data_IF_511220587937
#
_entry.id   IF_511220587937
#
_cell.length_a   1.000
_cell.length_b   1.000
_cell.length_c   1.000
_cell.angle_alpha   90.00
_cell.angle_beta   90.00
_cell.angle_gamma   90.00
#
_symmetry.space_group_name_H-M   'P 1'
#
loop_
_entity.id
_entity.type
_entity.pdbx_description
1 polymer ?
#
# COMPACT_ATOMS: atom_id res chain seq x y z
N UNK A 1 8.46 34.80 -33.02
CA UNK A 1 9.03 33.29 -33.21
C UNK A 1 10.15 33.33 -32.38
N UNK A 2 10.37 33.20 -31.07
CA UNK A 2 11.55 33.44 -30.37
C UNK A 2 11.17 33.02 -28.65
N UNK A 3 10.73 31.40 -28.18
CA UNK A 3 10.59 31.06 -26.79
C UNK A 3 10.97 29.93 -26.79
N UNK A 4 11.99 29.49 -27.17
CA UNK A 4 12.35 27.82 -26.91
C UNK A 4 13.79 27.51 -26.60
N UNK A 5 14.03 28.10 -25.08
CA UNK A 5 15.50 27.90 -25.22
C UNK A 5 15.71 27.59 -23.65
N UNK A 6 14.86 27.98 -22.67
CA UNK A 6 15.06 27.70 -20.76
C UNK A 6 14.80 26.72 -19.94
N UNK A 7 14.02 25.41 -20.54
CA UNK A 7 13.65 24.26 -19.85
C UNK A 7 14.68 23.49 -19.52
N UNK A 8 15.99 23.47 -20.58
CA UNK A 8 16.82 22.43 -20.30
C UNK A 8 17.41 22.26 -18.61
N UNK A 9 17.91 23.47 -17.96
CA UNK A 9 19.16 23.32 -16.76
C UNK A 9 18.43 23.21 -15.75
N UNK A 10 17.20 23.41 -15.38
CA UNK A 10 15.88 23.08 -14.86
C UNK A 10 16.54 21.29 -14.12
N UNK A 11 15.68 21.16 -15.07
CA UNK A 11 15.95 19.42 -15.21
C UNK A 11 17.11 18.64 -14.74
N UNK A 12 18.51 18.81 -15.31
CA UNK A 12 19.66 18.03 -15.29
C UNK A 12 19.79 18.58 -13.21
N UNK A 13 19.53 19.59 -12.47
CA UNK A 13 19.73 19.49 -11.50
C UNK A 13 18.60 19.01 -10.26
N UNK A 14 17.44 18.91 -10.52
CA UNK A 14 16.55 17.93 -9.82
C UNK A 14 17.26 16.63 -9.98
N UNK A 15 17.89 15.76 -10.90
CA UNK A 15 18.01 14.49 -11.06
C UNK A 15 19.01 14.49 -10.50
N UNK A 16 20.19 15.53 -10.45
CA UNK A 16 21.41 15.28 -9.27
C UNK A 16 21.14 15.24 -8.32
N UNK A 17 19.91 15.84 -7.40
CA UNK A 17 19.80 16.28 -6.33
C UNK A 17 19.24 15.01 -5.41
N UNK A 18 18.20 13.61 -6.09
CA UNK A 18 17.47 12.55 -6.44
C UNK A 18 18.40 11.58 -6.26
N UNK A 19 19.68 11.58 -6.91
CA UNK A 19 20.66 11.05 -6.62
C UNK A 19 21.96 11.03 -5.54
N UNK A 20 22.26 12.16 -5.04
CA UNK A 20 22.61 12.55 -3.87
C UNK A 20 21.72 12.09 -2.88
N UNK A 21 20.79 12.19 -2.51
CA UNK A 21 19.59 11.57 -1.51
C UNK A 21 19.68 10.24 -1.51
N UNK A 22 19.71 9.26 -2.84
CA UNK A 22 19.52 7.98 -3.03
C UNK A 22 20.97 7.44 -2.64
N UNK A 23 22.40 8.16 -3.16
CA UNK A 23 23.61 7.65 -2.25
C UNK A 23 23.67 7.94 -0.87
N UNK A 24 23.28 9.29 -0.50
CA UNK A 24 23.03 9.19 1.66
C UNK A 24 22.70 8.30 2.05
N UNK A 25 21.41 7.80 1.53
CA UNK A 25 20.63 7.18 2.40
C UNK A 25 21.34 5.69 2.16
N UNK A 26 21.75 4.63 0.79
CA UNK A 26 22.26 3.76 0.68
C UNK A 26 23.99 3.87 1.33
N UNK A 27 24.57 5.15 2.18
CA UNK A 27 25.56 4.89 2.75
C UNK A 27 25.15 4.82 4.20
N UNK A 28 23.68 5.74 4.62
CA UNK A 28 23.13 5.05 5.81
C UNK A 28 23.35 3.77 5.99
N UNK A 29 22.64 3.28 5.28
CA UNK A 29 22.49 1.72 5.24
C UNK A 29 23.38 0.60 5.26
N UNK A 30 24.42 0.91 4.71
CA UNK A 30 25.73 0.43 4.87
C UNK A 30 26.40 0.52 6.12
N UNK A 31 26.49 1.57 7.21
CA UNK A 31 27.67 2.01 8.17
C UNK A 31 26.73 1.14 9.39
N UNK A 32 25.09 1.40 9.33
CA UNK A 32 24.87 0.52 10.17
C UNK A 32 25.04 -0.84 10.32
N UNK A 33 25.50 -2.02 9.13
CA UNK A 33 26.21 -3.25 8.81
C UNK A 33 27.32 -3.29 9.25
N UNK A 34 27.86 -2.50 9.82
CA UNK A 34 29.69 -2.77 10.35
C UNK A 34 29.94 -2.92 11.83
N UNK A 35 28.98 -2.17 12.51
CA UNK A 35 28.80 -2.53 13.95
C UNK A 35 27.95 -3.41 15.03
N UNK A 36 28.31 -4.89 14.46
CA UNK A 36 27.52 -5.48 15.47
C UNK A 36 28.38 -7.25 14.93
N UNK A 37 29.93 -7.02 15.30
CA UNK A 37 29.89 -8.28 15.34
C UNK A 37 31.76 -8.22 16.44
N UNK A 38 31.93 -9.40 17.35
CA UNK A 38 31.85 -10.19 17.93
C UNK A 38 32.30 -10.04 19.17
N UNK A 39 31.33 -10.82 20.00
CA UNK A 39 31.68 -11.84 20.96
C UNK A 39 31.23 -13.50 21.61
N UNK A 40 32.53 -13.69 21.33
CA UNK A 40 32.24 -15.37 21.52
C UNK A 40 31.29 -16.55 21.65
N UNK A 41 31.94 -17.08 21.43
CA UNK A 41 31.83 -19.06 20.74
C UNK A 41 31.22 -19.77 21.26
N UNK A 42 30.71 -20.63 21.16
CA UNK A 42 30.26 -22.12 21.11
C UNK A 42 29.83 -22.58 22.62
N UNK A 43 28.55 -23.16 22.43
CA UNK A 43 28.07 -24.25 22.61
C UNK A 43 27.44 -25.17 21.59
N UNK A 44 27.81 -26.48 21.18
CA UNK A 44 26.92 -27.17 20.00
C UNK A 44 26.39 -27.98 20.78
N UNK A 45 24.41 -27.95 21.06
CA UNK A 45 23.77 -29.34 21.11
C UNK A 45 22.40 -29.49 20.37
N UNK A 46 22.62 -30.33 20.09
CA UNK A 46 21.42 -30.74 18.73
C UNK A 46 20.26 -31.27 20.11
N UNK A 47 19.32 -30.21 18.95
CA UNK A 47 17.78 -31.38 19.67
C UNK A 47 17.07 -31.05 18.07
N UNK A 48 17.28 -32.30 17.20
CA UNK A 48 16.04 -31.87 16.81
C UNK A 48 14.78 -32.82 17.03
N UNK A 49 13.93 -32.30 17.55
CA UNK A 49 12.55 -32.47 17.75
C UNK A 49 11.82 -31.14 17.18
N UNK A 50 10.68 -31.12 16.68
CA UNK A 50 9.44 -30.90 16.65
C UNK A 50 8.89 -29.23 17.05
N UNK A 51 9.41 -28.43 15.93
CA UNK A 51 8.88 -27.52 14.99
C UNK A 51 7.99 -27.67 13.98
N UNK A 52 6.64 -28.57 14.57
CA UNK A 52 5.11 -28.67 13.35
C UNK A 52 5.42 -26.76 13.61
N UNK A 53 5.76 -25.99 12.28
CA UNK A 53 5.60 -24.57 12.41
C UNK A 53 4.10 -24.28 11.59
N UNK A 54 3.57 -24.44 12.82
CA UNK A 54 1.93 -23.75 12.72
C UNK A 54 2.28 -22.15 12.52
N UNK A 55 1.93 -21.56 10.83
CA UNK A 55 2.24 -20.73 10.15
C UNK A 55 1.38 -20.02 11.19
N UNK A 56 1.90 -19.20 12.15
CA UNK A 56 0.74 -18.09 12.76
C UNK A 56 0.72 -17.19 11.86
N UNK A 57 -1.11 -16.87 11.64
CA UNK A 57 -1.67 -16.29 10.69
C UNK A 57 -1.69 -14.64 11.82
N UNK A 58 -1.21 -13.75 11.41
CA UNK A 58 -0.98 -12.31 12.16
C UNK A 58 -2.25 -11.96 11.82
N UNK A 59 -3.28 -11.84 13.18
CA UNK A 59 -4.37 -11.12 12.60
C UNK A 59 -4.30 -10.15 12.65
N UNK A 60 -5.69 -9.04 12.36
CA UNK A 60 -5.82 -8.09 12.23
C UNK A 60 -6.32 -7.27 13.73
N UNK A 61 -5.42 -6.00 14.40
CA UNK A 61 -5.52 -5.12 15.02
C UNK A 61 -7.15 -4.83 14.71
N UNK A 62 -7.77 -3.88 16.01
CA UNK A 62 -9.14 -3.31 15.84
C UNK A 62 -8.30 -1.96 15.04
N UNK A 63 -9.79 -1.97 14.06
CA UNK A 63 -9.19 -0.91 12.72
C UNK A 63 -10.02 0.49 13.26
N UNK A 64 -10.89 0.47 13.76
CA UNK A 64 -12.27 1.42 14.08
C UNK A 64 -12.22 2.89 13.98
N UNK A 65 -10.50 2.91 15.38
CA UNK A 65 -10.07 4.05 14.96
C UNK A 65 -9.22 4.86 14.27
N UNK A 66 -8.84 4.07 13.32
CA UNK A 66 -8.23 4.60 12.14
C UNK A 66 -9.29 4.75 11.64
N UNK A 67 -10.39 4.05 10.87
CA UNK A 67 -11.35 4.29 9.90
C UNK A 67 -12.30 5.44 10.69
N UNK A 68 -12.37 5.74 11.98
CA UNK A 68 -12.97 7.12 12.17
C UNK A 68 -11.76 8.40 12.08
N UNK A 69 -10.22 8.25 12.29
CA UNK A 69 -9.47 9.28 11.96
C UNK A 69 -9.62 9.32 10.17
N UNK A 70 -9.62 8.55 9.46
CA UNK A 70 -9.85 9.18 8.25
C UNK A 70 -10.99 9.16 8.03
N UNK A 71 -11.98 9.41 8.81
CA UNK A 71 -13.32 10.15 8.15
C UNK A 71 -13.67 11.37 8.48
N UNK A 72 -12.53 11.69 9.18
CA UNK A 72 -12.09 13.70 9.60
C UNK A 72 -11.54 14.34 8.23
N UNK A 73 -11.31 13.51 7.33
CA UNK A 73 -10.39 14.43 6.10
C UNK A 73 -11.77 14.65 5.47
N UNK A 74 -11.57 15.96 4.90
CA UNK A 74 -12.82 16.65 4.05
C UNK A 74 -13.10 15.87 2.70
N UNK A 75 -13.94 15.57 1.96
CA UNK A 75 -14.64 15.22 0.99
C UNK A 75 -13.98 15.92 -0.51
N UNK A 76 -13.27 16.74 -0.30
CA UNK A 76 -13.30 17.91 -1.19
C UNK A 76 -11.65 17.28 -1.97
N UNK A 77 -11.35 17.23 -0.77
CA UNK A 77 -9.63 16.42 -1.31
C UNK A 77 -9.61 15.11 -2.13
N UNK A 78 -10.52 14.66 -2.01
CA UNK A 78 -10.77 12.99 -3.18
C UNK A 78 -10.98 13.31 -4.46
N UNK A 79 -11.17 14.68 -4.72
CA UNK A 79 -10.68 15.09 -6.34
C UNK A 79 -9.92 16.30 -6.63
N UNK A 80 -8.99 16.46 -5.65
CA UNK A 80 -7.85 17.04 -5.54
C UNK A 80 -6.65 16.48 -6.16
N UNK A 81 -4.66 17.26 -6.01
CA UNK A 81 -4.41 16.44 -6.22
C UNK A 81 -3.89 15.16 -5.19
N UNK A 82 -3.77 14.22 -5.70
CA UNK A 82 -3.40 12.84 -5.01
C UNK A 82 -2.40 13.06 -3.79
N UNK A 83 -1.12 13.36 -3.63
CA UNK A 83 -0.44 13.64 -3.14
C UNK A 83 -0.47 14.94 -1.24
N UNK A 84 -1.59 15.69 -1.80
CA UNK A 84 -2.68 16.37 -0.50
C UNK A 84 -3.48 15.66 0.00
N UNK A 85 -4.54 14.61 -0.29
CA UNK A 85 -4.77 13.32 0.23
C UNK A 85 -3.98 12.51 1.00
N UNK A 86 -3.19 11.87 0.70
CA UNK A 86 -2.36 10.92 0.82
C UNK A 86 -1.24 11.90 2.50
N UNK A 87 -1.10 13.19 2.28
CA UNK A 87 -0.56 13.90 3.19
C UNK A 87 -1.24 13.88 4.40
N UNK A 88 -2.91 14.32 3.94
CA UNK A 88 -3.68 14.79 5.14
C UNK A 88 -4.24 13.10 5.60
N UNK A 89 -4.27 12.20 4.91
CA UNK A 89 -4.18 10.90 5.20
C UNK A 89 -3.26 10.28 6.67
N UNK A 90 -2.00 10.52 6.32
CA UNK A 90 -0.87 10.10 7.20
C UNK A 90 -0.81 11.40 8.44
N UNK A 91 -1.08 12.47 8.15
CA UNK A 91 -1.22 13.66 9.21
C UNK A 91 -2.27 12.77 10.43
N UNK A 92 -3.63 12.49 9.46
CA UNK A 92 -4.99 12.11 10.65
C UNK A 92 -4.37 10.87 11.23
N UNK A 93 -3.52 10.04 10.60
CA UNK A 93 -3.35 8.81 11.54
C UNK A 93 -1.91 8.42 11.96
N UNK A 94 -1.42 9.47 11.99
CA UNK A 94 0.27 10.04 13.10
C UNK A 94 0.17 9.61 14.00
N UNK A 95 0.91 8.34 15.09
CA UNK A 95 1.40 8.49 16.27
C UNK A 95 0.38 6.95 16.69
N UNK A 96 -0.86 6.37 16.01
CA UNK A 96 -1.47 5.13 15.52
C UNK A 96 -1.04 3.71 15.15
N UNK A 97 -1.43 2.97 15.78
CA UNK A 97 -0.37 2.11 15.41
C UNK A 97 -1.42 0.77 15.41
N UNK A 98 -1.49 0.28 14.04
CA UNK A 98 -2.69 -0.88 13.69
C UNK A 98 -2.02 -1.91 12.86
N UNK A 99 -2.28 -3.11 12.91
CA UNK A 99 -2.09 -4.14 11.98
C UNK A 99 -3.22 -4.19 11.06
N UNK A 100 -3.55 -3.90 9.85
CA UNK A 100 -4.71 -3.85 9.03
C UNK A 100 -5.07 -2.84 7.93
N UNK A 101 -5.82 -3.00 7.25
CA UNK A 101 -5.89 -2.33 5.85
C UNK A 101 -7.77 -1.41 6.41
N UNK A 102 -7.52 -0.17 5.71
CA UNK A 102 -8.48 0.78 6.05
C UNK A 102 -8.35 1.28 4.33
N UNK A 103 -10.20 1.46 4.29
CA UNK A 103 -10.15 2.16 2.94
C UNK A 103 -11.29 3.30 3.16
N UNK A 104 -11.34 4.27 2.40
CA UNK A 104 -12.34 5.55 2.40
C UNK A 104 -12.47 6.20 1.08
N UNK A 105 -13.72 6.23 0.58
CA UNK A 105 -13.84 6.98 -0.47
C UNK A 105 -14.93 8.03 -0.43
N UNK A 106 -15.24 9.27 -1.56
CA UNK A 106 -16.46 9.97 -1.23
C UNK A 106 -17.81 9.09 -1.35
N UNK A 107 -18.55 9.60 -0.87
CA UNK A 107 -19.64 8.93 -0.92
C UNK A 107 -20.44 8.95 -2.11
N UNK A 108 -20.15 10.06 -2.84
CA UNK A 108 -20.73 10.16 -3.92
C UNK A 108 -19.77 11.46 -4.20
N UNK A 109 -19.67 10.41 -5.74
CA UNK A 109 -19.26 10.76 -7.08
C UNK A 109 -19.92 11.67 -8.28
N UNK A 110 -19.79 12.82 -8.72
CA UNK A 110 -20.72 12.79 -9.69
C UNK A 110 -20.04 12.81 -10.94
N UNK A 111 -20.15 11.77 -11.74
CA UNK A 111 -19.53 11.81 -13.06
C UNK A 111 -19.75 13.00 -14.38
N UNK A 112 -20.57 14.11 -14.02
CA UNK A 112 -20.37 14.91 -15.22
C UNK A 112 -18.76 16.18 -15.28
N UNK A 113 -18.70 16.11 -13.70
CA UNK A 113 -17.57 17.26 -13.01
C UNK A 113 -16.43 16.26 -12.59
N UNK A 114 -16.23 14.90 -12.40
CA UNK A 114 -15.58 14.06 -11.92
C UNK A 114 -14.88 12.79 -13.13
N UNK A 115 -13.93 12.60 -13.68
CA UNK A 115 -13.21 11.37 -14.27
C UNK A 115 -12.44 10.50 -13.56
N UNK A 116 -13.01 10.31 -12.17
CA UNK A 116 -12.19 9.43 -11.73
C UNK A 116 -13.10 8.83 -10.20
N UNK A 117 -12.98 7.81 -9.68
CA UNK A 117 -13.29 7.19 -8.36
C UNK A 117 -12.50 7.01 -8.07
N UNK A 118 -12.00 8.01 -6.76
CA UNK A 118 -10.69 7.58 -5.93
C UNK A 118 -11.57 7.00 -4.97
N UNK A 119 -10.67 6.46 -4.47
CA UNK A 119 -10.29 5.38 -3.11
C UNK A 119 -8.86 5.37 -2.23
N UNK A 120 -9.27 5.78 -1.41
CA UNK A 120 -7.81 6.02 -0.64
C UNK A 120 -7.91 4.89 0.60
N UNK A 121 -6.57 3.71 0.17
CA UNK A 121 -6.46 2.69 0.56
C UNK A 121 -4.97 3.40 1.80
N UNK A 122 -5.03 2.78 3.23
CA UNK A 122 -3.80 3.09 3.98
C UNK A 122 -4.19 1.50 4.63
N UNK A 123 -2.81 1.18 4.69
CA UNK A 123 -2.83 -0.52 5.88
C UNK A 123 -1.42 -0.45 6.08
N UNK A 124 -1.32 -0.90 7.34
CA UNK A 124 -0.18 -1.07 8.09
C UNK A 124 0.27 -2.55 8.22
N UNK A 125 1.19 -3.04 8.45
CA UNK A 125 1.43 -4.53 8.62
C UNK A 125 3.39 -4.34 9.24
N UNK A 126 3.19 -5.27 10.22
CA UNK A 126 4.84 -5.89 10.89
C UNK A 126 5.61 -6.73 9.69
N UNK A 127 6.80 -6.36 9.78
CA UNK A 127 8.02 -6.92 9.15
C UNK A 127 7.92 -8.63 8.52
N UNK A 128 6.99 -9.20 9.46
CA UNK A 128 6.93 -10.91 9.43
C UNK A 128 5.39 -10.85 8.35
N UNK A 129 4.53 -9.84 8.52
CA UNK A 129 3.81 -10.02 7.70
C UNK A 129 4.05 -9.67 6.17
N UNK A 130 4.64 -8.24 5.84
CA UNK A 130 5.29 -8.09 4.49
C UNK A 130 6.29 -9.13 4.31
N UNK A 131 7.09 -9.74 4.63
CA UNK A 131 7.84 -11.17 4.10
C UNK A 131 6.79 -12.40 3.97
N UNK A 132 5.84 -12.74 4.59
CA UNK A 132 4.87 -13.99 4.29
C UNK A 132 4.18 -13.35 3.10
N UNK A 133 3.44 -12.28 3.27
CA UNK A 133 1.82 -11.59 2.29
C UNK A 133 2.21 -10.53 1.73
N UNK A 134 3.14 -10.51 0.93
CA UNK A 134 3.62 -9.22 0.59
C UNK A 134 2.59 -8.27 -0.35
N UNK A 135 2.00 -7.03 0.00
CA UNK A 135 1.01 -6.64 -0.78
C UNK A 135 1.26 -6.48 -2.00
N UNK A 136 1.98 -6.31 -2.54
CA UNK A 136 2.38 -6.30 -4.16
C UNK A 136 1.82 -7.53 -4.96
N UNK A 137 1.97 -8.97 -3.99
CA UNK A 137 1.24 -9.68 -5.14
C UNK A 137 -0.12 -10.42 -4.42
N UNK A 138 -0.62 -9.69 -3.23
CA UNK A 138 -1.63 -10.27 -2.41
C UNK A 138 -2.80 -9.56 -2.40
N UNK A 139 -2.61 -8.53 -2.85
CA UNK A 139 -3.73 -7.35 -2.11
C UNK A 139 -4.95 -7.00 -3.62
N UNK A 140 -5.91 -7.54 -3.58
CA UNK A 140 -6.96 -6.97 -4.38
C UNK A 140 -7.94 -6.05 -3.88
N UNK A 141 -8.81 -5.28 -4.87
CA UNK A 141 -9.41 -4.26 -4.42
C UNK A 141 -10.97 -5.50 -5.45
N UNK A 142 -11.76 -5.40 -4.36
CA UNK A 142 -13.33 -6.26 -5.17
C UNK A 142 -14.23 -4.75 -5.26
N UNK A 143 -14.61 -4.53 -6.08
CA UNK A 143 -15.91 -3.57 -6.24
C UNK A 143 -16.94 -4.54 -7.13
N UNK A 144 -18.16 -4.41 -6.40
CA UNK A 144 -19.29 -4.97 -6.60
C UNK A 144 -20.75 -3.68 -7.14
N UNK A 145 -21.09 -3.85 -8.26
CA UNK A 145 -22.44 -2.75 -8.98
C UNK A 145 -23.24 -3.48 -8.09
N UNK A 146 -23.93 -2.63 -7.17
CA UNK A 146 -24.95 -3.15 -6.70
C UNK A 146 -26.65 -3.41 -7.99
N UNK A 147 -26.36 -2.55 -8.50
CA UNK A 147 -27.89 -2.32 -9.35
C UNK A 147 -27.52 -2.89 -10.66
N UNK A 148 -26.23 -3.54 -11.23
CA UNK A 148 -26.14 -4.76 -11.73
C UNK A 148 -25.71 -6.16 -11.18
N UNK A 149 -25.19 -6.53 -10.20
CA UNK A 149 -24.73 -7.40 -9.68
C UNK A 149 -23.54 -7.99 -10.12
N UNK A 150 -22.87 -7.08 -10.77
CA UNK A 150 -21.46 -7.60 -11.43
C UNK A 150 -20.01 -6.95 -10.21
N UNK A 151 -19.63 -8.02 -10.54
CA UNK A 151 -18.10 -8.55 -9.36
C UNK A 151 -16.97 -7.81 -10.48
N UNK A 152 -16.16 -6.86 -9.77
CA UNK A 152 -14.71 -7.09 -10.43
C UNK A 152 -13.85 -6.67 -9.11
N UNK A 153 -12.98 -8.07 -9.37
CA UNK A 153 -11.38 -8.29 -8.47
C UNK A 153 -10.49 -7.68 -9.37
N UNK A 154 -9.28 -6.81 -9.13
CA UNK A 154 -8.51 -6.16 -9.54
C UNK A 154 -7.02 -6.33 -8.80
N UNK A 155 -6.09 -6.36 -9.20
CA UNK A 155 -4.92 -6.24 -7.99
C UNK A 155 -4.76 -4.71 -7.49
N UNK A 156 -4.48 -4.78 -6.26
CA UNK A 156 -4.01 -3.01 -5.75
C UNK A 156 -2.99 -2.63 -6.08
N UNK A 157 -1.72 -2.92 -6.90
CA UNK A 157 -0.59 -2.88 -7.26
C UNK A 157 -0.52 -4.02 -8.47
N UNK A 158 0.11 -2.68 -9.30
CA UNK A 158 0.42 -3.21 -10.77
C UNK A 158 1.57 -3.83 -10.94
N UNK A 159 1.35 -5.12 -11.17
CA UNK A 159 2.82 -5.83 -11.15
C UNK A 159 3.61 -5.73 -12.43
N UNK A 160 4.69 -5.69 -12.29
CA UNK A 160 5.10 -4.90 -13.86
C UNK A 160 5.17 -6.45 -15.16
N UNK A 161 5.02 -5.71 -16.13
CA UNK A 161 4.52 -6.56 -17.07
C UNK A 161 5.72 -7.14 -17.65
N UNK A 162 5.38 -8.59 -17.67
CA UNK A 162 6.87 -9.32 -18.60
C UNK A 162 7.90 -9.63 -18.15
N UNK A 163 8.14 -9.84 -16.75
CA UNK A 163 8.69 -10.46 -15.58
C UNK A 163 8.12 -12.12 -15.56
N UNK A 164 9.11 -12.95 -16.37
CA UNK A 164 9.04 -14.32 -16.35
C UNK A 164 9.74 -14.62 -14.70
N UNK A 165 8.44 -15.25 -13.75
CA UNK A 165 8.49 -15.54 -12.74
C UNK A 165 10.13 -16.33 -12.47
N UNK A 166 10.47 -16.27 -11.45
CA UNK A 166 11.91 -17.02 -11.21
C UNK A 166 11.68 -18.37 -10.86
N UNK A 167 11.80 -19.63 -11.39
CA UNK A 167 11.61 -21.04 -11.07
C UNK A 167 11.51 -20.80 -9.38
N UNK A 168 10.91 -21.27 -8.58
CA UNK A 168 11.08 -22.07 -7.21
C UNK A 168 12.10 -22.24 -6.69
N UNK A 169 12.91 -23.18 -7.31
CA UNK A 169 13.92 -23.56 -7.34
C UNK A 169 15.38 -23.18 -7.64
N UNK A 170 15.44 -21.69 -8.03
CA UNK A 170 16.43 -20.55 -8.39
C UNK A 170 16.28 -19.66 -7.42
N UNK A 171 14.88 -19.41 -6.56
CA UNK A 171 14.55 -18.18 -5.45
C UNK A 171 15.75 -18.60 -4.40
N UNK A 172 16.47 -17.26 -4.34
CA UNK A 172 17.37 -17.21 -3.34
C UNK A 172 16.51 -17.34 -1.85
N UNK A 173 17.12 -18.31 -0.97
CA UNK A 173 16.33 -18.45 0.45
C UNK A 173 16.19 -17.27 0.64
N UNK A 174 14.77 -16.92 1.68
CA UNK A 174 14.13 -15.76 2.25
C UNK A 174 15.57 -15.30 3.52
N UNK A 175 15.76 -14.30 3.94
CA UNK A 175 16.88 -14.00 4.89
C UNK A 175 15.85 -14.60 6.31
N UNK A 176 16.83 -15.03 7.08
CA UNK A 176 16.20 -15.63 8.48
C UNK A 176 15.63 -14.43 9.15
N UNK A 177 14.62 -15.11 10.06
CA UNK A 177 13.56 -13.98 10.28
C UNK A 177 14.43 -13.34 11.79
N UNK A 178 14.09 -11.87 12.07
CA UNK A 178 15.44 -11.54 12.86
C UNK A 178 14.05 -10.94 14.05
N UNK A 179 14.37 -10.74 15.54
CA UNK A 179 13.19 -10.63 16.32
C UNK A 179 12.81 -9.19 15.86
N UNK A 180 13.93 -8.31 15.70
CA UNK A 180 13.52 -6.85 15.21
C UNK A 180 12.24 -6.73 14.46
N UNK A 181 12.56 -7.76 12.99
CA UNK A 181 11.55 -7.39 11.79
C UNK A 181 10.09 -7.69 12.65
N UNK A 182 9.77 -8.48 13.70
CA UNK A 182 8.02 -8.10 14.29
C UNK A 182 7.80 -6.47 14.81
N UNK A 183 9.09 -6.21 15.56
CA UNK A 183 8.91 -4.25 15.69
C UNK A 183 8.62 -3.67 14.99
N UNK A 184 9.53 -3.50 13.61
CA UNK A 184 9.09 -2.68 12.49
C UNK A 184 8.03 -2.70 11.82
N UNK A 185 6.80 -1.55 11.86
CA UNK A 185 5.75 -1.29 11.15
C UNK A 185 5.87 -0.49 10.09
N UNK A 186 5.30 -1.24 9.18
CA UNK A 186 5.31 -0.31 7.88
C UNK A 186 3.70 -0.45 7.52
N UNK A 187 3.75 1.22 7.36
CA UNK A 187 2.53 1.74 6.99
C UNK A 187 2.55 2.71 5.58
N UNK A 188 1.65 2.04 4.95
CA UNK A 188 1.53 2.47 3.68
C UNK A 188 -0.19 3.50 3.34
N UNK A 189 -0.15 4.71 2.89
CA UNK A 189 -1.09 5.47 2.39
C UNK A 189 -1.11 5.31 0.48
N UNK A 190 -1.68 4.80 -0.05
CA UNK A 190 -2.34 5.20 -1.49
C UNK A 190 -3.99 5.55 -1.96
N UNK A 191 -4.11 6.21 -3.12
CA UNK A 191 -4.94 6.55 -3.93
C UNK A 191 -5.19 5.68 -5.25
N UNK A 192 -6.08 4.96 -5.11
CA UNK A 192 -6.78 4.15 -6.03
C UNK A 192 -7.96 4.32 -7.30
N UNK A 193 -7.47 5.11 -7.94
CA UNK A 193 -8.89 5.11 -9.01
C UNK A 193 -9.31 4.40 -9.78
N UNK A 194 -10.42 3.79 -8.89
CA UNK A 194 -11.12 2.66 -9.69
C UNK A 194 -11.60 2.56 -11.34
N UNK A 195 -11.76 3.78 -11.74
CA UNK A 195 -12.27 4.08 -13.15
C UNK A 195 -10.87 3.19 -13.60
N UNK A 196 -9.85 4.26 -13.38
CA UNK A 196 -8.69 4.00 -14.63
C UNK A 196 -7.70 2.78 -14.34
N UNK A 197 -7.64 2.77 -13.04
CA UNK A 197 -6.62 1.23 -12.65
C UNK A 197 -7.29 0.52 -12.67
N UNK A 198 -9.07 -0.04 -12.20
CA UNK A 198 -9.57 -1.47 -11.73
C UNK A 198 -10.82 -1.57 -13.10
N UNK A 199 -10.71 -0.40 -14.54
CA UNK A 199 -11.51 -0.41 -15.57
C UNK A 199 -12.78 -0.05 -14.72
N UNK A 200 -13.50 0.34 -13.94
CA UNK A 200 -15.08 0.31 -13.12
C UNK A 200 -16.07 1.43 -13.89
N UNK A 201 -16.85 0.98 -14.67
CA UNK A 201 -17.31 1.64 -15.92
C UNK A 201 -17.78 3.33 -14.71
N UNK A 202 -17.81 4.46 -15.67
CA UNK A 202 -18.37 6.26 -15.35
C UNK A 202 -19.76 5.80 -15.49
N UNK A 203 -21.01 4.99 -14.96
CA UNK A 203 -22.46 4.91 -15.18
C UNK A 203 -22.82 5.38 -13.70
N UNK A 204 -23.82 5.65 -13.91
CA UNK A 204 -24.55 5.61 -12.65
C UNK A 204 -24.96 3.93 -12.13
N UNK A 205 -25.17 4.47 -11.01
CA UNK A 205 -24.80 2.97 -10.25
C UNK A 205 -24.46 3.61 -8.81
N UNK A 206 -24.60 2.22 -8.01
CA UNK A 206 -23.97 2.05 -6.33
C UNK A 206 -22.67 1.15 -6.38
N UNK A 207 -21.88 1.29 -6.08
CA UNK A 207 -21.09 0.46 -5.82
C UNK A 207 -20.38 0.34 -4.08
N UNK A 208 -20.27 -0.96 -4.23
CA UNK A 208 -19.71 -1.77 -2.83
C UNK A 208 -18.10 -1.95 -3.15
N UNK A 209 -17.27 -1.64 -2.24
CA UNK A 209 -16.05 -1.60 -2.60
C UNK A 209 -15.41 -2.22 -0.96
N UNK A 210 -14.19 -3.25 -0.94
CA UNK A 210 -13.70 -3.94 -0.35
C UNK A 210 -11.72 -4.06 -0.72
N UNK A 211 -11.33 -4.31 0.35
CA UNK A 211 -9.83 -5.06 -0.21
C UNK A 211 -9.36 -5.99 0.64
N UNK A 212 -8.80 -6.98 -0.31
CA UNK A 212 -8.29 -8.48 0.76
C UNK A 212 -6.90 -8.48 0.56
N UNK A 213 -6.20 -8.61 1.48
CA UNK A 213 -5.10 -9.38 1.35
C UNK A 213 -4.73 -10.76 2.03
N UNK A 214 -4.80 -11.58 1.32
CA UNK A 214 -5.47 -13.07 1.86
C UNK A 214 -6.12 -13.09 2.55
N UNK A 215 -5.87 -13.07 3.94
CA UNK A 215 -6.75 -13.27 5.65
C UNK A 215 -7.06 -12.21 6.05
N UNK A 216 -6.66 -11.04 5.06
CA UNK A 216 -7.00 -9.51 5.80
C UNK A 216 -8.55 -9.41 5.18
N UNK A 217 -9.37 -8.10 5.78
CA UNK A 217 -10.42 -7.44 4.94
C UNK A 217 -10.34 -6.22 5.58
N UNK A 218 -10.42 -5.43 4.74
CA UNK A 218 -10.93 -3.71 4.91
C UNK A 218 -12.01 -3.32 5.66
N UNK A 219 -12.73 -2.70 5.99
CA UNK A 219 -13.81 -2.22 5.93
C UNK A 219 -14.49 -1.98 4.54
N UNK A 220 -15.60 -2.02 4.69
CA UNK A 220 -16.54 -1.77 3.30
C UNK A 220 -16.57 -0.16 2.98
N UNK A 221 -16.97 0.30 1.88
CA UNK A 221 -17.43 1.30 1.61
C UNK A 221 -18.49 1.44 0.76
N UNK A 222 -19.30 2.71 0.14
CA UNK A 222 -20.23 2.34 -0.36
C UNK A 222 -20.12 3.74 -1.36
N UNK A 223 -20.31 3.59 -2.47
CA UNK A 223 -20.00 5.04 -3.93
C UNK A 223 -21.04 5.14 -3.86
N UNK A 224 -22.04 6.00 -4.88
CA UNK A 224 -23.15 6.35 -5.84
C UNK A 224 -22.40 7.26 -6.86
N UNK A 225 -22.35 6.88 -8.08
CA UNK A 225 -22.19 7.90 -9.58
C UNK A 225 -23.50 8.20 -9.62
N UNK A 226 -23.35 9.79 -9.35
CA UNK A 226 -24.68 10.12 -9.88
C UNK A 226 -24.06 11.80 -10.76
N UNK A 227 -25.18 12.11 -11.48
CA UNK A 227 -25.11 13.60 -12.53
C UNK A 227 -25.91 14.48 -12.24
N UNK A 228 -25.39 15.59 -12.68
CA UNK A 228 -26.06 16.75 -12.03
C UNK A 228 -27.57 16.64 -12.98
N UNK A 229 -28.51 16.85 -12.49
CA UNK A 229 -29.82 17.45 -13.26
C UNK A 229 -30.36 18.72 -12.78
#
# INVERSE_FOLDING_TARGET
MLVKKNIKHGFAHYINFIIQIFLLFFCLVLSIKTLAFSSDSSNTQSVADRVSQKKETIAMTPIDEIINALKSIDSKLFFGPESSLVLRAEEVIQGKKFDGIVIRAPQVVNIDNSRTIPLLVVFSQNGKRERDVPPGDHAFVICKDITEDTTWKVPLFSMPKGKIPMPKEQMPPLPPESPEMRSVRMTATIVFDLHSKANIPLKLGKFLVKIVIKDWESNEVNIELMSEK
#
